data_IF_184130298026
#
_entry.id   IF_184130298026
#
_cell.length_a   1.000
_cell.length_b   1.000
_cell.length_c   1.000
_cell.angle_alpha   90.00
_cell.angle_beta   90.00
_cell.angle_gamma   90.00
#
_symmetry.space_group_name_H-M   'P 1'
#
loop_
_entity.id
_entity.type
_entity.pdbx_description
1 polymer ?
#
# COMPACT_ATOMS: atom_id res chain seq x y z
N UNK A 1 37.51 6.63 33.20
CA UNK A 1 35.96 7.26 32.96
C UNK A 1 35.20 5.61 32.48
N UNK A 2 34.33 4.82 33.51
CA UNK A 2 33.73 3.86 33.24
C UNK A 2 33.36 4.13 32.26
N UNK A 3 33.06 3.46 31.74
CA UNK A 3 31.99 3.55 30.14
C UNK A 3 30.60 2.64 30.56
N UNK A 4 29.68 4.47 30.93
CA UNK A 4 28.83 3.56 31.09
C UNK A 4 27.70 2.60 29.85
N UNK A 5 27.38 1.39 31.00
CA UNK A 5 26.75 0.44 29.69
C UNK A 5 25.37 0.95 29.30
N UNK A 6 25.42 0.66 27.89
CA UNK A 6 23.92 1.42 27.94
C UNK A 6 22.70 0.22 28.02
N UNK A 7 21.76 0.75 28.12
CA UNK A 7 20.43 -0.01 28.33
C UNK A 7 19.80 -0.58 27.15
N UNK A 8 18.80 -0.71 26.83
CA UNK A 8 18.41 -1.26 25.86
C UNK A 8 17.25 -0.42 25.03
N UNK A 9 16.64 0.65 25.91
CA UNK A 9 16.11 2.28 25.82
C UNK A 9 17.05 2.51 25.13
N UNK A 10 18.40 3.14 25.49
CA UNK A 10 19.18 3.99 25.20
C UNK A 10 19.61 3.42 23.46
N UNK A 11 19.68 2.01 23.48
CA UNK A 11 20.52 1.41 22.04
C UNK A 11 19.37 1.50 21.02
N UNK A 12 18.41 1.35 21.32
CA UNK A 12 17.08 1.30 20.55
C UNK A 12 16.89 2.26 19.94
N UNK A 13 16.74 3.89 21.41
CA UNK A 13 17.14 5.61 20.90
C UNK A 13 18.04 5.71 19.76
N UNK A 14 19.45 4.89 19.66
CA UNK A 14 20.40 5.05 18.95
C UNK A 14 19.83 4.35 17.57
N UNK A 15 19.38 3.17 17.47
CA UNK A 15 18.81 2.39 16.03
C UNK A 15 18.43 3.86 15.71
N UNK A 16 17.20 4.20 16.03
CA UNK A 16 15.56 4.61 15.78
C UNK A 16 16.27 6.07 15.07
N UNK A 17 17.51 6.73 15.55
CA UNK A 17 18.23 7.91 14.51
C UNK A 17 19.19 7.95 13.65
N UNK A 18 19.61 6.64 13.82
CA UNK A 18 20.71 6.05 12.57
C UNK A 18 19.86 5.42 11.20
N UNK A 19 19.17 4.56 11.40
CA UNK A 19 18.37 3.90 11.04
C UNK A 19 17.70 4.87 9.64
N UNK A 20 17.89 4.28 8.44
CA UNK A 20 17.69 5.05 7.18
C UNK A 20 17.16 4.15 6.12
N UNK A 21 15.72 3.66 6.03
CA UNK A 21 15.36 3.00 4.86
C UNK A 21 14.20 3.92 3.87
N UNK A 22 15.24 4.14 3.17
CA UNK A 22 14.48 5.35 1.89
C UNK A 22 13.25 4.35 1.18
N UNK A 23 12.52 4.47 0.49
CA UNK A 23 11.67 4.15 -0.33
C UNK A 23 12.23 3.53 -1.54
N UNK A 24 12.87 2.70 -1.91
CA UNK A 24 13.85 2.57 -2.90
C UNK A 24 13.01 1.40 -4.09
N UNK A 25 11.86 0.75 -3.68
CA UNK A 25 11.24 0.08 -4.38
C UNK A 25 10.13 1.09 -5.15
N UNK A 26 9.48 0.71 -6.43
CA UNK A 26 8.42 1.43 -7.11
C UNK A 26 7.59 0.11 -7.57
N UNK A 27 6.22 0.84 -6.69
CA UNK A 27 5.08 0.25 -7.51
C UNK A 27 4.35 1.02 -8.96
N UNK A 28 4.77 0.18 -9.86
CA UNK A 28 4.11 0.50 -11.50
C UNK A 28 2.47 0.33 -11.72
N UNK A 29 1.62 -0.58 -11.01
CA UNK A 29 0.55 -0.39 -11.16
C UNK A 29 0.66 1.18 -10.34
N UNK A 30 0.38 1.28 -8.92
CA UNK A 30 -0.01 2.52 -7.77
C UNK A 30 0.65 4.03 -7.86
N UNK A 31 1.80 3.61 -9.20
CA UNK A 31 3.01 5.22 -9.19
C UNK A 31 3.61 5.46 -7.99
N UNK A 32 3.73 4.76 -7.28
CA UNK A 32 4.33 5.41 -5.92
C UNK A 32 5.87 4.50 -5.52
N UNK A 33 6.51 5.37 -5.14
CA UNK A 33 7.64 4.37 -4.11
C UNK A 33 7.43 3.93 -2.76
N UNK A 34 8.40 2.94 -2.41
CA UNK A 34 7.59 2.01 -1.03
C UNK A 34 9.06 1.52 -0.91
N UNK A 35 9.01 1.06 0.43
CA UNK A 35 10.46 0.02 0.74
C UNK A 35 9.33 -1.11 1.47
N UNK A 36 9.61 -2.46 1.10
CA UNK A 36 9.47 -3.79 1.06
C UNK A 36 10.20 -3.68 2.81
N UNK A 37 9.81 -5.06 3.76
CA UNK A 37 10.30 -5.37 4.92
C UNK A 37 11.65 -5.68 4.95
N UNK A 38 12.06 -6.44 3.60
CA UNK A 38 13.77 -6.58 3.32
C UNK A 38 14.64 -5.56 3.31
N UNK A 39 14.45 -4.26 2.79
CA UNK A 39 14.73 -2.71 3.12
C UNK A 39 14.91 -2.90 3.95
N UNK A 40 14.13 -2.42 4.84
CA UNK A 40 14.33 -2.17 6.49
C UNK A 40 15.08 -3.53 6.88
N UNK A 41 14.95 -4.20 6.64
CA UNK A 41 15.81 -5.04 7.53
C UNK A 41 17.67 -5.22 7.25
N UNK A 42 17.57 -5.16 5.62
CA UNK A 42 18.85 -5.13 5.25
C UNK A 42 19.46 -3.73 5.69
N UNK A 43 19.00 -2.65 5.72
CA UNK A 43 19.14 -1.21 6.33
C UNK A 43 19.61 -1.34 7.90
N UNK A 44 18.84 -2.30 8.71
CA UNK A 44 18.87 -1.64 10.31
C UNK A 44 20.16 -2.88 10.48
N UNK A 45 20.57 -4.07 9.81
CA UNK A 45 21.51 -5.27 10.15
C UNK A 45 22.95 -4.10 10.52
N UNK A 46 23.45 -3.84 9.72
CA UNK A 46 24.65 -3.30 10.38
C UNK A 46 24.53 -2.42 11.44
N UNK A 47 23.61 -1.56 12.11
CA UNK A 47 23.25 -0.81 13.51
C UNK A 47 22.90 -1.57 14.28
N UNK A 48 22.23 -2.66 14.45
CA UNK A 48 22.22 -3.70 15.09
C UNK A 48 23.44 -4.58 15.69
N UNK A 49 24.27 -4.60 14.95
CA UNK A 49 25.78 -5.04 14.97
C UNK A 49 26.75 -3.97 16.05
N UNK A 50 26.48 -3.08 15.43
CA UNK A 50 26.84 -2.06 16.31
C UNK A 50 26.47 -1.81 17.94
N UNK A 51 25.28 -1.75 17.90
CA UNK A 51 24.42 -2.08 19.34
C UNK A 51 24.27 -2.81 20.18
N UNK A 52 24.90 -4.25 19.63
CA UNK A 52 24.79 -5.52 20.24
C UNK A 52 23.96 -6.02 20.35
N UNK A 53 23.08 -5.81 19.10
CA UNK A 53 21.58 -5.71 18.96
C UNK A 53 21.14 -7.08 18.47
N UNK A 54 20.25 -7.82 18.87
CA UNK A 54 19.43 -8.78 17.66
C UNK A 54 18.07 -8.62 17.46
N UNK A 55 17.88 -8.88 16.19
CA UNK A 55 15.92 -8.79 15.84
C UNK A 55 15.45 -9.84 15.38
N UNK A 56 14.69 -10.50 16.28
CA UNK A 56 13.71 -11.93 15.48
C UNK A 56 12.41 -11.28 15.17
N UNK A 57 11.97 -11.93 13.88
CA UNK A 57 10.70 -11.57 13.74
C UNK A 57 10.11 -12.86 13.85
N UNK A 58 8.57 -12.70 14.19
CA UNK A 58 7.94 -14.72 14.40
C UNK A 58 6.60 -13.93 13.91
N UNK A 59 5.26 -15.26 13.20
CA UNK A 59 4.43 -14.51 13.10
C UNK A 59 3.58 -15.76 13.26
N UNK A 60 2.04 -15.51 13.35
CA UNK A 60 1.18 -16.32 13.82
C UNK A 60 -0.26 -16.00 13.20
N UNK A 61 -0.88 -17.30 12.31
CA UNK A 61 -2.27 -17.07 11.85
C UNK A 61 -3.24 -16.58 13.20
N UNK A 62 -4.04 -15.64 13.11
CA UNK A 62 -5.02 -15.37 14.03
C UNK A 62 -6.36 -15.04 13.58
N UNK A 63 -7.23 -16.24 13.57
CA UNK A 63 -8.66 -16.09 13.21
C UNK A 63 -9.46 -15.11 13.58
N UNK A 64 -9.76 -13.93 13.37
CA UNK A 64 -10.90 -13.13 13.94
C UNK A 64 -12.52 -13.55 14.09
N UNK A 65 -13.27 -14.55 12.84
CA UNK A 65 -13.97 -15.49 12.38
C UNK A 65 -13.82 -16.16 11.64
N UNK A 66 -14.98 -16.94 11.21
CA UNK A 66 -14.86 -18.39 10.51
C UNK A 66 -14.84 -18.08 9.13
N UNK A 67 -14.49 -17.09 8.69
CA UNK A 67 -13.82 -16.76 7.32
C UNK A 67 -12.75 -15.26 7.06
N UNK A 68 -12.79 -14.68 8.19
CA UNK A 68 -11.29 -13.84 8.65
C UNK A 68 -10.23 -13.97 9.37
N UNK A 69 -9.37 -14.25 8.39
CA UNK A 69 -7.91 -14.28 9.20
C UNK A 69 -6.63 -12.93 9.01
N UNK A 70 -6.03 -13.05 10.11
CA UNK A 70 -5.31 -11.70 10.50
C UNK A 70 -3.79 -12.77 10.31
N UNK A 71 -2.49 -12.17 9.66
CA UNK A 71 -1.34 -12.72 10.22
C UNK A 71 -0.85 -11.80 11.29
N UNK A 72 -0.46 -12.32 12.56
CA UNK A 72 0.29 -11.53 13.42
C UNK A 72 1.75 -11.49 13.80
N UNK A 73 2.14 -10.74 13.41
CA UNK A 73 3.91 -9.94 13.06
C UNK A 73 4.25 -9.64 14.70
N UNK A 74 5.07 -10.32 15.22
CA UNK A 74 5.86 -9.15 16.28
C UNK A 74 7.79 -9.37 15.84
N UNK A 75 7.47 -8.31 15.98
CA UNK A 75 9.30 -7.61 15.89
C UNK A 75 9.97 -7.86 17.46
N UNK A 76 10.49 -8.76 17.47
CA UNK A 76 11.44 -8.81 19.01
C UNK A 76 13.11 -8.31 19.38
N UNK A 77 12.80 -7.15 19.56
CA UNK A 77 14.48 -6.81 19.86
C UNK A 77 15.46 -7.01 20.47
N UNK A 78 16.59 -7.75 21.12
CA UNK A 78 17.00 -8.25 22.40
C UNK A 78 18.39 -7.94 22.62
N UNK A 79 18.85 -7.49 23.79
CA UNK A 79 20.01 -6.56 24.26
C UNK A 79 20.77 -8.36 24.47
N UNK A 80 22.06 -8.52 23.51
CA UNK A 80 23.04 -9.83 23.64
C UNK A 80 23.70 -9.27 24.89
N UNK A 81 23.80 -8.23 25.87
CA UNK A 81 24.98 -8.06 26.89
C UNK A 81 23.86 -7.99 28.09
N UNK A 82 22.75 -7.96 27.97
CA UNK A 82 21.60 -7.68 29.32
C UNK A 82 20.58 -9.49 29.35
N UNK A 83 20.31 -9.89 27.82
CA UNK A 83 19.28 -10.32 27.55
C UNK A 83 17.92 -9.71 27.96
N UNK A 84 18.08 -8.28 28.44
CA UNK A 84 16.71 -7.88 28.19
C UNK A 84 15.51 -7.92 26.30
N UNK A 85 14.30 -7.54 26.63
CA UNK A 85 13.54 -7.59 25.60
C UNK A 85 12.77 -6.46 25.22
N UNK A 86 12.73 -5.76 23.59
CA UNK A 86 11.77 -4.93 23.20
C UNK A 86 10.87 -5.56 22.52
N UNK A 87 9.85 -5.62 22.76
CA UNK A 87 8.78 -6.22 21.31
C UNK A 87 7.89 -5.07 20.68
N UNK A 88 7.44 -5.03 19.53
CA UNK A 88 6.92 -4.50 19.03
C UNK A 88 5.67 -5.74 18.05
N UNK A 89 3.91 -5.37 17.97
CA UNK A 89 3.40 -6.37 17.54
C UNK A 89 2.59 -5.24 16.04
N UNK A 90 2.59 -5.98 15.43
CA UNK A 90 1.44 -5.52 14.47
C UNK A 90 0.62 -6.29 13.22
N UNK A 91 -0.50 -6.18 13.00
CA UNK A 91 -1.39 -7.33 11.66
C UNK A 91 -1.43 -7.04 10.55
N UNK A 92 -1.65 -7.91 9.78
CA UNK A 92 -2.41 -7.70 8.26
C UNK A 92 -3.38 -8.51 8.10
N UNK A 93 -4.06 -8.19 7.78
CA UNK A 93 -5.10 -8.92 7.11
C UNK A 93 -4.71 -9.65 6.12
N UNK A 94 -5.31 -11.08 6.51
CA UNK A 94 -5.12 -12.48 5.19
C UNK A 94 -6.22 -11.97 3.95
N UNK A 95 -6.37 -12.03 2.68
CA UNK A 95 -7.58 -12.05 1.75
C UNK A 95 -7.75 -13.63 1.58
N UNK A 96 -9.01 -13.99 1.36
CA UNK A 96 -9.20 -15.32 1.09
C UNK A 96 -9.05 -15.93 -0.01
N UNK A 97 -9.28 -15.13 -0.98
CA UNK A 97 -8.75 -15.05 -2.23
C UNK A 97 -8.18 -13.63 -2.90
N UNK A 98 -7.15 -14.03 -3.92
CA UNK A 98 -6.75 -12.92 -4.56
C UNK A 98 -6.27 -13.64 -6.49
N UNK A 99 -7.16 -13.15 -6.82
CA UNK A 99 -6.79 -13.38 -8.18
C UNK A 99 -5.49 -13.64 -8.90
N UNK A 100 -5.03 -13.95 -9.36
CA UNK A 100 -3.88 -14.54 -9.72
C UNK A 100 -2.42 -15.27 -8.73
N UNK A 101 -2.83 -15.57 -7.66
CA UNK A 101 -2.12 -16.32 -6.29
C UNK A 101 -2.48 -17.36 -5.37
N UNK A 102 -2.00 -17.80 -4.99
CA UNK A 102 -2.24 -19.08 -4.46
C UNK A 102 -2.25 -18.90 -2.92
N UNK A 103 -2.85 -19.66 -2.48
CA UNK A 103 -3.37 -19.41 -0.78
C UNK A 103 -1.57 -19.10 -0.41
N UNK A 104 -0.35 -20.07 -0.47
CA UNK A 104 0.82 -19.55 0.36
C UNK A 104 1.38 -18.00 -0.07
N UNK A 105 1.06 -17.86 -0.99
CA UNK A 105 1.41 -16.40 -1.48
C UNK A 105 0.62 -15.22 -0.69
N UNK A 106 -0.88 -15.46 -0.50
CA UNK A 106 -1.52 -14.57 0.12
C UNK A 106 -1.21 -14.54 1.33
N UNK A 107 -0.88 -15.40 2.11
CA UNK A 107 -0.47 -15.79 3.62
C UNK A 107 0.83 -15.00 3.54
N UNK A 108 1.78 -15.35 2.56
CA UNK A 108 3.06 -14.94 2.67
C UNK A 108 3.15 -13.02 2.29
N UNK A 109 2.59 -12.77 1.37
CA UNK A 109 1.89 -11.10 1.06
C UNK A 109 1.23 -10.49 2.52
N UNK A 110 0.38 -11.19 3.24
CA UNK A 110 0.05 -10.81 4.72
C UNK A 110 0.98 -10.68 5.66
N UNK A 111 2.21 -11.84 5.59
CA UNK A 111 3.20 -11.94 6.51
C UNK A 111 4.16 -10.55 6.08
N UNK A 112 4.49 -10.46 4.99
CA UNK A 112 5.42 -9.40 4.46
C UNK A 112 5.11 -7.81 5.12
N UNK A 113 3.74 -7.74 4.67
CA UNK A 113 2.84 -6.14 5.27
C UNK A 113 2.89 -6.11 6.89
N UNK A 114 2.50 -7.44 7.98
CA UNK A 114 2.60 -7.31 9.31
C UNK A 114 3.89 -7.14 9.63
N UNK A 115 4.99 -7.66 9.37
CA UNK A 115 6.86 -7.72 9.34
C UNK A 115 6.79 -6.21 9.42
N UNK A 116 6.48 -5.73 8.04
CA UNK A 116 6.99 -4.12 8.08
C UNK A 116 6.44 -3.20 8.91
N UNK A 117 5.01 -3.17 9.54
CA UNK A 117 4.17 -2.91 10.13
C UNK A 117 4.76 -3.07 11.79
N UNK A 118 5.12 -3.77 12.30
CA UNK A 118 6.44 -4.14 13.06
C UNK A 118 7.22 -3.65 13.43
N UNK A 119 7.71 -3.34 12.09
CA UNK A 119 9.48 -2.98 12.24
C UNK A 119 9.22 -1.14 12.43
N UNK A 120 8.29 -0.76 11.62
CA UNK A 120 7.88 0.42 11.16
C UNK A 120 7.82 1.00 12.77
N UNK A 121 6.73 0.27 13.57
CA UNK A 121 6.58 0.94 15.24
C UNK A 121 7.94 0.90 15.96
N UNK A 122 8.35 -0.34 15.49
CA UNK A 122 9.40 -0.60 16.53
C UNK A 122 10.67 0.13 16.76
N UNK A 123 10.88 0.97 15.22
CA UNK A 123 11.86 1.34 14.98
C UNK A 123 12.07 3.10 14.38
N UNK A 124 10.39 3.50 14.66
CA UNK A 124 9.52 5.03 14.11
C UNK A 124 10.27 5.15 12.45
N UNK A 125 9.63 4.40 12.13
CA UNK A 125 10.21 4.60 10.43
C UNK A 125 8.75 5.38 10.10
N UNK A 126 8.85 6.36 9.92
CA UNK A 126 7.45 7.21 8.96
C UNK A 126 7.28 6.99 7.92
N UNK A 127 6.10 6.71 7.09
CA UNK A 127 5.70 6.23 5.79
C UNK A 127 5.12 7.58 6.50
N UNK A 128 5.66 9.11 5.79
CA UNK A 128 5.52 10.13 5.88
C UNK A 128 4.60 10.54 4.77
N UNK A 129 3.94 9.72 4.13
CA UNK A 129 2.65 9.93 3.12
C UNK A 129 1.53 9.10 3.34
N UNK A 130 0.60 9.33 4.44
CA UNK A 130 0.11 8.48 4.87
C UNK A 130 -1.44 8.60 3.28
N UNK A 131 -1.14 7.11 3.30
CA UNK A 131 -2.78 6.84 2.18
C UNK A 131 -3.78 7.36 2.46
N UNK A 132 -4.01 7.86 3.74
CA UNK A 132 -5.13 9.03 4.02
C UNK A 132 -4.88 10.59 3.57
N UNK A 133 -3.58 10.75 2.72
CA UNK A 133 -4.35 12.37 2.77
C UNK A 133 -4.66 12.17 0.99
N UNK A 134 -5.10 13.53 0.69
CA UNK A 134 -5.84 13.74 -0.49
C UNK A 134 -5.13 13.49 -1.40
N UNK A 135 -4.03 13.38 -1.52
CA UNK A 135 -3.15 13.09 -2.70
C UNK A 135 -3.24 11.43 -2.96
N UNK A 136 -3.59 11.03 -2.16
CA UNK A 136 -3.40 9.55 -2.23
C UNK A 136 -4.53 8.90 -3.12
N UNK A 137 -6.16 9.59 -2.51
CA UNK A 137 -7.36 9.84 -2.83
C UNK A 137 -7.42 9.88 -4.69
N UNK A 138 -6.71 11.23 -4.89
CA UNK A 138 -6.28 11.72 -5.66
C UNK A 138 -5.35 11.15 -7.07
N UNK A 139 -4.76 10.12 -6.44
CA UNK A 139 -3.85 9.52 -7.73
C UNK A 139 -4.61 7.92 -7.64
N UNK A 140 -5.53 7.50 -6.76
CA UNK A 140 -6.56 6.39 -7.12
C UNK A 140 -7.47 6.38 -8.00
N UNK A 141 -8.25 7.78 -7.74
CA UNK A 141 -9.01 8.39 -9.11
C UNK A 141 -8.10 9.16 -10.21
N UNK A 142 -7.00 8.77 -10.28
CA UNK A 142 -6.76 9.04 -11.97
C UNK A 142 -7.76 8.14 -12.82
N UNK A 143 -9.51 8.57 -13.03
CA UNK A 143 -9.95 8.58 -13.67
C UNK A 143 -9.76 8.05 -15.04
N UNK A 144 -9.28 6.21 -15.07
CA UNK A 144 -9.17 5.42 -16.42
C UNK A 144 -9.65 6.83 -17.32
N UNK A 145 -9.03 7.29 -18.37
CA UNK A 145 -9.46 8.47 -19.26
C UNK A 145 -9.94 7.30 -20.87
N UNK A 146 -10.82 8.20 -21.40
CA UNK A 146 -11.73 7.35 -22.03
C UNK A 146 -10.71 6.55 -23.50
N UNK A 147 -10.90 5.44 -23.80
CA UNK A 147 -10.90 4.95 -24.93
C UNK A 147 -10.52 5.15 -26.22
N UNK A 148 -10.04 4.75 -27.31
CA UNK A 148 -9.87 5.13 -28.84
C UNK A 148 -11.22 4.34 -29.12
N UNK A 149 -11.41 3.56 -28.61
CA UNK A 149 -13.24 2.55 -28.79
C UNK A 149 -14.14 3.71 -28.73
N UNK A 150 -14.53 3.97 -27.18
CA UNK A 150 -15.46 4.80 -26.78
C UNK A 150 -15.38 6.20 -27.19
N UNK A 151 -14.12 7.15 -27.32
CA UNK A 151 -14.01 8.25 -28.49
C UNK A 151 -15.08 7.66 -29.85
N UNK A 152 -14.86 7.05 -30.58
CA UNK A 152 -15.24 6.43 -32.00
C UNK A 152 -16.77 6.52 -31.64
N UNK A 153 -17.42 5.59 -30.63
CA UNK A 153 -18.38 5.10 -30.05
C UNK A 153 -19.76 6.30 -29.71
N UNK A 154 -18.97 7.25 -28.97
CA UNK A 154 -19.76 8.57 -28.82
C UNK A 154 -19.91 9.48 -30.13
N UNK A 155 -18.68 9.69 -30.89
CA UNK A 155 -18.67 10.33 -32.23
C UNK A 155 -20.15 9.84 -32.87
N UNK A 156 -20.43 8.53 -32.54
CA UNK A 156 -21.37 7.84 -33.55
C UNK A 156 -22.81 7.99 -32.94
N UNK A 157 -22.91 8.00 -31.58
CA UNK A 157 -23.82 7.85 -30.82
C UNK A 157 -24.25 9.79 -30.14
N UNK A 158 -23.47 10.44 -30.17
CA UNK A 158 -23.76 11.71 -29.56
C UNK A 158 -24.06 12.95 -30.80
N UNK A 159 -24.66 13.61 -30.95
CA UNK A 159 -25.26 14.33 -31.88
C UNK A 159 -24.61 16.14 -31.89
N UNK A 160 -24.96 16.14 -30.19
CA UNK A 160 -24.08 17.47 -29.56
C UNK A 160 -23.03 17.44 -28.73
N UNK A 161 -21.62 16.95 -29.05
CA UNK A 161 -20.69 16.57 -28.29
C UNK A 161 -20.30 17.63 -27.75
N UNK A 162 -20.06 19.02 -28.34
CA UNK A 162 -20.18 20.61 -27.12
C UNK A 162 -20.59 20.28 -25.85
N UNK A 163 -21.86 19.98 -26.48
CA UNK A 163 -22.31 19.65 -24.86
C UNK A 163 -23.06 18.88 -24.26
N UNK A 164 -22.66 18.06 -24.66
CA UNK A 164 -21.89 16.55 -23.38
C UNK A 164 -20.79 17.41 -22.95
N UNK A 165 -19.70 17.78 -23.14
CA UNK A 165 -18.28 18.48 -23.17
C UNK A 165 -18.55 19.05 -21.73
N UNK A 166 -19.28 19.85 -22.33
CA UNK A 166 -20.10 20.93 -21.29
C UNK A 166 -20.69 20.49 -19.92
N UNK A 167 -21.37 19.23 -20.23
CA UNK A 167 -22.23 18.69 -18.75
C UNK A 167 -21.16 18.34 -17.96
N UNK A 168 -19.72 17.23 -18.64
CA UNK A 168 -19.40 16.85 -17.75
C UNK A 168 -17.97 17.85 -17.60
N UNK A 169 -17.83 19.03 -18.07
CA UNK A 169 -16.89 19.85 -17.37
C UNK A 169 -15.24 19.71 -17.83
N UNK A 170 -15.36 19.16 -19.35
CA UNK A 170 -14.15 18.80 -19.75
C UNK A 170 -13.90 19.70 -20.89
N UNK A 171 -12.67 20.00 -21.44
CA UNK A 171 -12.80 21.06 -22.65
C UNK A 171 -12.72 20.01 -24.08
N UNK A 172 -12.00 18.46 -23.75
CA UNK A 172 -11.83 17.87 -24.56
C UNK A 172 -12.37 16.56 -24.70
N UNK A 173 -13.13 15.74 -25.54
CA UNK A 173 -13.10 14.30 -25.68
C UNK A 173 -12.37 13.40 -24.70
N UNK A 174 -10.87 13.86 -24.98
CA UNK A 174 -10.11 12.87 -24.54
C UNK A 174 -9.37 12.85 -22.96
N UNK A 175 -10.30 13.79 -22.26
CA UNK A 175 -10.40 14.29 -20.79
C UNK A 175 -11.55 13.59 -20.37
N UNK A 176 -12.34 13.42 -21.14
CA UNK A 176 -13.84 12.55 -20.42
C UNK A 176 -13.13 11.30 -19.42
N UNK A 177 -13.26 11.03 -18.87
CA UNK A 177 -13.15 9.49 -18.37
C UNK A 177 -14.33 8.15 -18.64
N UNK A 178 -13.30 7.41 -18.60
CA UNK A 178 -13.48 5.82 -19.23
C UNK A 178 -15.45 5.16 -18.38
N UNK A 179 -15.25 5.89 -17.05
CA UNK A 179 -16.81 5.63 -16.64
C UNK A 179 -17.72 6.37 -17.02
N UNK A 180 -17.18 7.61 -17.26
CA UNK A 180 -18.25 8.48 -17.89
C UNK A 180 -18.74 8.19 -19.17
N UNK A 181 -17.87 7.93 -20.07
CA UNK A 181 -17.71 7.53 -21.21
C UNK A 181 -18.54 6.27 -21.38
N UNK A 182 -18.44 5.46 -20.92
CA UNK A 182 -19.03 4.22 -20.86
C UNK A 182 -20.74 4.30 -20.16
N UNK A 183 -20.82 5.20 -19.29
CA UNK A 183 -22.71 5.63 -18.65
C UNK A 183 -23.02 6.74 -20.03
N UNK A 184 -22.66 7.19 -20.84
CA UNK A 184 -23.23 8.28 -21.69
C UNK A 184 -23.18 7.34 -22.74
N UNK A 185 -22.07 5.95 -22.83
CA UNK A 185 -23.12 4.66 -24.31
C UNK A 185 -23.59 4.54 -24.28
N UNK A 186 -23.85 3.89 -23.31
CA UNK A 186 -25.11 2.78 -22.48
C UNK A 186 -26.21 3.73 -22.38
N UNK A 187 -26.43 4.76 -22.11
CA UNK A 187 -28.06 5.78 -22.06
C UNK A 187 -28.05 5.98 -23.16
N UNK A 188 -27.41 6.32 -24.41
CA UNK A 188 -27.77 6.75 -26.16
C UNK A 188 -28.01 5.30 -26.31
N UNK A 189 -27.06 4.33 -26.13
CA UNK A 189 -28.09 2.87 -26.79
C UNK A 189 -28.65 2.57 -26.24
N UNK A 190 -29.70 2.83 -24.98
CA UNK A 190 -30.88 2.18 -24.53
C UNK A 190 -32.14 3.22 -25.22
N UNK A 191 -31.48 4.42 -25.37
CA UNK A 191 -32.47 5.66 -25.74
C UNK A 191 -32.85 5.05 -27.24
N UNK A 192 -31.88 4.76 -28.34
CA UNK A 192 -32.20 4.14 -29.70
C UNK A 192 -33.23 2.74 -29.25
N UNK A 193 -32.85 2.04 -28.56
CA UNK A 193 -33.53 0.66 -28.62
C UNK A 193 -34.85 0.80 -28.36
N UNK A 194 -35.85 2.18 -27.89
CA UNK A 194 -37.01 2.50 -26.83
C UNK A 194 -37.48 3.17 -28.29
N UNK A 195 -36.49 3.79 -29.20
CA UNK A 195 -37.54 3.99 -30.26
C UNK A 195 -37.73 3.48 -31.55
N UNK A 196 -37.52 2.01 -31.52
CA UNK A 196 -37.05 1.20 -32.97
C UNK A 196 -38.67 0.09 -32.01
N UNK A 197 -39.06 0.70 -31.33
CA UNK A 197 -39.99 -0.60 -30.95
C UNK A 197 -41.62 0.38 -30.30
#
# INVERSE_FOLDING_TARGET
>A
MANEKLNIYQKLMNVQQELKAPKGQYNSFGKYKYRSCEDILEAVKPILKENKLVLQLTDAVIPASETRFYVKATAILIDVESNETIENTAFAREEEEKKGMDGSQITGTASSYARKYALNGLFLIDDTKDADTDEYHNQNEQKKLITKAQIKKLGELVEDIPAMLNYYKVDKIENLSYEDAQKTIERKENATKREDV
#
